data_IF_353255067979
#
_entry.id   IF_353255067979
#
_cell.length_a   1.000
_cell.length_b   1.000
_cell.length_c   1.000
_cell.angle_alpha   90.00
_cell.angle_beta   90.00
_cell.angle_gamma   90.00
#
_symmetry.space_group_name_H-M   'P 1'
#
loop_
_entity.id
_entity.type
_entity.pdbx_description
1 polymer ?
#
# COMPACT_ATOMS: atom_id res chain seq x y z
N UNK A 1 1.06 39.34 -15.87
CA UNK A 1 0.10 38.35 -16.25
C UNK A 1 0.87 36.98 -16.68
N UNK A 2 2.14 36.88 -17.13
CA UNK A 2 2.91 35.91 -17.80
C UNK A 2 3.01 34.78 -16.68
N UNK A 3 3.25 35.25 -15.08
CA UNK A 3 3.21 34.20 -14.17
C UNK A 3 1.74 33.74 -13.55
N UNK A 4 0.70 34.36 -13.60
CA UNK A 4 -0.27 34.10 -13.75
C UNK A 4 -1.02 32.62 -14.45
N UNK A 5 -0.56 32.69 -15.72
CA UNK A 5 -0.71 31.28 -16.37
C UNK A 5 0.40 30.19 -16.04
N UNK A 6 1.43 30.72 -15.91
CA UNK A 6 2.17 29.93 -15.13
C UNK A 6 1.69 29.12 -14.31
N UNK A 7 0.96 29.44 -13.32
CA UNK A 7 0.45 29.24 -12.10
C UNK A 7 -0.50 28.04 -12.46
N UNK A 8 -1.02 28.38 -13.60
CA UNK A 8 -2.35 27.67 -14.01
C UNK A 8 -2.05 26.63 -14.73
N UNK A 9 -1.11 26.49 -15.51
CA UNK A 9 -0.54 25.43 -16.01
C UNK A 9 -0.02 24.38 -15.16
N UNK A 10 1.06 24.85 -14.19
CA UNK A 10 1.42 24.00 -13.45
C UNK A 10 0.35 23.43 -12.03
N UNK A 11 -0.98 24.15 -12.12
CA UNK A 11 -1.61 23.64 -11.09
C UNK A 11 -2.89 22.35 -12.19
N UNK A 12 -2.79 22.59 -13.19
CA UNK A 12 -3.37 21.59 -14.37
C UNK A 12 -2.34 20.18 -14.32
N UNK A 13 -1.45 20.75 -14.51
CA UNK A 13 -0.51 19.79 -14.59
C UNK A 13 -0.56 18.74 -13.35
N UNK A 14 -0.30 19.35 -12.00
CA UNK A 14 -0.61 18.75 -10.56
C UNK A 14 -1.32 18.27 -10.45
N UNK A 15 -2.71 18.71 -11.14
CA UNK A 15 -4.26 18.23 -10.71
C UNK A 15 -4.37 16.62 -11.75
N UNK A 16 -3.71 16.71 -13.16
CA UNK A 16 -3.89 15.76 -13.75
C UNK A 16 -2.72 14.36 -13.18
N UNK A 17 -1.51 14.77 -13.01
CA UNK A 17 -0.80 13.96 -12.21
C UNK A 17 -1.24 13.25 -10.97
N UNK A 18 -2.17 13.96 -9.98
CA UNK A 18 -2.74 13.25 -8.72
C UNK A 18 -3.73 12.32 -9.00
N UNK A 19 -4.24 12.65 -10.23
CA UNK A 19 -5.58 11.85 -10.87
C UNK A 19 -4.92 10.62 -11.50
N UNK A 20 -3.97 10.45 -11.95
CA UNK A 20 -3.09 9.53 -12.79
C UNK A 20 -2.46 8.62 -11.84
N UNK A 21 -1.49 9.29 -10.41
CA UNK A 21 -0.88 8.76 -9.69
C UNK A 21 -2.23 7.77 -8.53
N UNK A 22 -3.27 8.57 -8.61
CA UNK A 22 -4.18 7.80 -7.79
C UNK A 22 -4.82 6.26 -8.30
N UNK A 23 -4.45 6.64 -9.83
CA UNK A 23 -5.11 5.32 -10.68
C UNK A 23 -6.55 5.50 -11.21
N UNK A 24 -7.09 7.21 -10.97
CA UNK A 24 -8.59 7.55 -11.90
C UNK A 24 -8.49 7.16 -13.62
N UNK A 25 -7.38 7.20 -13.84
CA UNK A 25 -7.38 7.08 -15.17
C UNK A 25 -6.80 6.01 -15.79
N UNK A 26 -6.95 4.94 -14.64
CA UNK A 26 -6.40 2.96 -14.94
C UNK A 26 -7.64 2.92 -16.13
N UNK A 27 -8.82 2.68 -15.84
CA UNK A 27 -9.97 2.60 -17.07
C UNK A 27 -9.89 3.25 -18.70
N UNK A 28 -8.99 4.08 -18.65
CA UNK A 28 -8.45 4.63 -19.95
C UNK A 28 -7.13 3.95 -20.37
N UNK A 29 -6.80 2.66 -19.54
CA UNK A 29 -5.40 2.09 -20.24
C UNK A 29 -3.79 3.32 -19.89
N UNK A 30 -4.00 4.41 -19.05
CA UNK A 30 -2.92 5.26 -19.20
C UNK A 30 -2.84 4.96 -17.76
N UNK A 31 -2.69 4.09 -17.15
CA UNK A 31 -2.55 3.72 -15.63
C UNK A 31 -1.71 3.04 -15.75
N UNK A 32 -0.13 3.14 -15.28
CA UNK A 32 1.32 1.68 -15.62
C UNK A 32 0.68 0.44 -14.45
N UNK A 33 0.63 -0.53 -14.86
CA UNK A 33 0.06 -1.68 -13.73
C UNK A 33 0.78 -1.70 -12.84
N UNK A 34 2.30 -1.41 -12.44
CA UNK A 34 2.35 -1.16 -11.12
C UNK A 34 1.90 -0.24 -9.83
N UNK A 35 1.02 0.68 -10.62
CA UNK A 35 0.18 1.13 -9.52
C UNK A 35 -0.87 0.34 -9.33
N UNK A 36 -1.74 -0.42 -9.81
CA UNK A 36 -2.59 -1.85 -9.69
C UNK A 36 -1.71 -2.46 -9.02
N UNK A 37 -0.80 -2.83 -9.07
CA UNK A 37 -0.17 -4.11 -8.24
C UNK A 37 0.28 -3.81 -6.84
N UNK A 38 -0.19 -3.53 -6.33
CA UNK A 38 0.10 -3.47 -4.70
C UNK A 38 0.51 -4.29 -4.13
N UNK A 39 2.03 -4.88 -4.60
CA UNK A 39 3.26 -5.48 -3.51
C UNK A 39 2.80 -6.84 -4.11
N UNK A 40 2.96 -7.50 -5.13
CA UNK A 40 2.98 -9.17 -5.86
C UNK A 40 4.27 -9.63 -5.10
N UNK A 41 5.47 -8.95 -5.00
CA UNK A 41 6.75 -9.05 -4.18
C UNK A 41 6.29 -9.41 -2.72
N UNK A 42 5.57 -9.24 -2.24
CA UNK A 42 4.99 -9.79 -1.23
C UNK A 42 4.25 -11.12 -0.89
N UNK A 43 3.78 -11.76 -1.65
CA UNK A 43 3.54 -12.77 -2.15
C UNK A 43 4.47 -14.23 -1.86
N UNK A 44 5.26 -13.64 -2.97
CA UNK A 44 6.67 -14.25 -3.65
C UNK A 44 7.42 -14.10 -1.93
N UNK A 45 7.34 -13.37 -0.74
CA UNK A 45 7.91 -13.48 0.14
C UNK A 45 7.06 -14.36 1.27
N UNK A 46 5.82 -14.40 1.16
CA UNK A 46 4.81 -15.03 2.15
C UNK A 46 5.53 -16.09 2.61
N UNK A 47 5.69 -16.60 3.73
CA UNK A 47 6.32 -17.65 4.22
C UNK A 47 4.98 -18.97 5.27
N UNK A 48 4.51 -19.27 4.79
CA UNK A 48 3.81 -20.70 4.80
C UNK A 48 2.64 -19.74 6.35
N UNK A 49 1.74 -18.95 6.47
CA UNK A 49 1.42 -18.59 7.65
C UNK A 49 0.23 -19.97 8.05
N UNK A 50 -0.27 -20.71 7.46
CA UNK A 50 -0.97 -21.97 7.50
C UNK A 50 -0.06 -22.81 8.20
N UNK A 51 1.19 -23.03 8.21
CA UNK A 51 2.03 -23.37 9.39
C UNK A 51 2.45 -22.73 10.90
N UNK A 52 1.82 -21.92 11.58
CA UNK A 52 1.90 -21.23 12.62
C UNK A 52 0.62 -21.85 13.10
N UNK A 53 1.12 -22.49 14.53
CA UNK A 53 0.08 -22.75 15.34
C UNK A 53 0.23 -22.06 16.77
N UNK A 54 -0.95 -20.96 16.55
CA UNK A 54 -1.06 -20.36 18.22
C UNK A 54 -1.02 -21.36 19.52
N UNK A 55 -0.31 -21.50 20.62
CA UNK A 55 -0.19 -22.18 21.73
C UNK A 55 -0.38 -21.09 22.66
N UNK A 56 -1.34 -21.39 23.53
CA UNK A 56 -1.70 -20.68 24.70
C UNK A 56 -0.65 -21.20 25.55
N UNK A 57 0.20 -20.46 26.45
CA UNK A 57 1.10 -20.37 27.08
C UNK A 57 0.02 -21.21 28.37
N UNK A 58 0.66 -22.40 28.77
CA UNK A 58 -0.07 -23.29 29.79
C UNK A 58 -0.43 -21.91 30.94
N UNK A 59 -0.99 -22.21 32.04
CA UNK A 59 -1.18 -21.59 33.61
C UNK A 59 0.33 -22.18 34.13
N UNK A 60 1.22 -20.91 34.38
CA UNK A 60 2.32 -21.45 34.90
C UNK A 60 1.89 -21.76 36.39
N UNK A 61 1.30 -23.05 36.55
CA UNK A 61 1.50 -23.33 38.01
C UNK A 61 2.44 -22.67 39.01
N UNK A 62 1.92 -21.91 39.96
CA UNK A 62 2.03 -21.11 41.27
C UNK A 62 3.21 -22.50 42.10
N UNK A 63 4.37 -22.59 42.07
CA UNK A 63 5.01 -23.62 42.70
C UNK A 63 4.25 -23.49 44.29
N UNK A 64 4.09 -24.38 45.04
CA UNK A 64 3.98 -24.39 46.38
C UNK A 64 4.84 -24.47 47.12
N UNK A 65 4.64 -22.98 47.90
CA UNK A 65 5.41 -22.19 48.87
C UNK A 65 6.05 -23.26 50.04
N UNK A 66 7.45 -22.92 50.46
CA UNK A 66 8.08 -23.92 51.43
C UNK A 66 7.11 -23.70 53.08
#
# INVERSE_FOLDING_TARGET
>A
MKLRLLLVVLLLANAGYFLWARGDLAGFGLAPASLAEREPQRMARQIHPEWLQIRKEAPKAAAPAP
#
